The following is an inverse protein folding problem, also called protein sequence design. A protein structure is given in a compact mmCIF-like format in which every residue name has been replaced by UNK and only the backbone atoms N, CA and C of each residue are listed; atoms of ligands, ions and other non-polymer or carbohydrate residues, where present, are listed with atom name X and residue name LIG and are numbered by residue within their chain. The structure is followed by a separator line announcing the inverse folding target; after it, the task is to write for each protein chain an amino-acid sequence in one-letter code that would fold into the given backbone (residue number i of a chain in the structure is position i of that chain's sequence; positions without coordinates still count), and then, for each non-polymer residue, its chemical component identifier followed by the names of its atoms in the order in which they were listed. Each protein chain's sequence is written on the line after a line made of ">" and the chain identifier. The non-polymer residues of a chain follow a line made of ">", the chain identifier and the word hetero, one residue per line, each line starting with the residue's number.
data_IF_748248767984
#
_entry.id   IF_748248767984
#
_cell.length_a   1.000
_cell.length_b   1.000
_cell.length_c   1.000
_cell.angle_alpha   90.00
_cell.angle_beta   90.00
_cell.angle_gamma   90.00
#
_symmetry.space_group_name_H-M   'P 1'
#
loop_
_entity.id
_entity.type
_entity.pdbx_description
1 polymer ?
#
# COMPACT_ATOMS: atom_id res chain seq x y z
N UNK A 1 -6.93 1.92 15.59
CA UNK A 1 -8.08 3.09 14.94
C UNK A 1 -7.87 4.48 14.94
N UNK A 2 -7.86 5.27 13.96
CA UNK A 2 -7.93 6.42 13.24
C UNK A 2 -9.23 7.15 13.79
N UNK A 3 -9.36 8.51 14.95
CA UNK A 3 -10.54 9.11 15.19
C UNK A 3 -11.59 7.93 15.10
N UNK A 4 -11.97 7.12 15.33
CA UNK A 4 -13.05 5.99 15.63
C UNK A 4 -13.15 5.20 14.56
N UNK A 5 -13.06 5.62 13.23
CA UNK A 5 -12.35 4.96 11.97
C UNK A 5 -12.21 3.32 11.60
N UNK A 6 -12.79 2.72 12.00
CA UNK A 6 -12.60 0.93 12.13
C UNK A 6 -11.62 0.88 10.53
N UNK A 7 -12.00 1.55 9.90
CA UNK A 7 -11.03 0.87 8.37
C UNK A 7 -9.57 1.64 8.12
N UNK A 8 -9.31 2.32 9.16
CA UNK A 8 -8.33 3.00 8.91
C UNK A 8 -7.26 2.22 10.40
N UNK A 9 -6.21 2.18 9.73
CA UNK A 9 -5.27 1.34 10.87
C UNK A 9 -3.90 1.99 10.40
N UNK A 10 -3.48 2.65 11.96
CA UNK A 10 -1.96 3.05 11.78
C UNK A 10 -0.99 1.98 12.68
N UNK A 11 -0.16 1.31 12.07
CA UNK A 11 0.85 0.37 12.59
C UNK A 11 1.60 1.15 14.03
N UNK A 12 0.98 0.54 15.38
CA UNK A 12 1.68 0.97 16.34
C UNK A 12 2.62 0.23 16.77
N UNK A 13 3.54 -0.26 16.26
CA UNK A 13 4.60 -1.29 16.49
C UNK A 13 6.36 -0.29 16.66
N UNK A 14 6.91 -0.82 17.58
CA UNK A 14 8.32 -0.36 17.86
C UNK A 14 9.60 -0.58 16.68
N UNK A 15 9.36 -1.59 16.29
CA UNK A 15 9.68 -1.59 14.46
C UNK A 15 9.75 -1.04 13.70
N UNK A 16 8.32 -0.36 13.38
CA UNK A 16 7.85 0.10 12.25
C UNK A 16 8.79 1.45 12.71
N UNK A 17 7.90 2.04 14.09
CA UNK A 17 8.42 3.17 14.12
C UNK A 17 10.12 3.39 13.73
N UNK A 18 10.67 2.53 14.65
CA UNK A 18 12.30 2.71 14.23
C UNK A 18 12.70 2.69 13.02
N UNK A 19 12.37 1.56 11.60
CA UNK A 19 12.88 2.02 10.45
C UNK A 19 12.00 2.92 10.22
N UNK A 20 10.49 4.14 10.27
CA UNK A 20 10.61 4.89 9.54
C UNK A 20 11.28 6.38 10.38
N UNK A 21 12.09 5.87 11.72
CA UNK A 21 13.07 7.11 11.99
C UNK A 21 14.68 6.76 10.90
N UNK A 22 15.00 5.76 10.51
CA UNK A 22 15.87 4.75 9.63
C UNK A 22 15.52 6.13 7.96
N UNK A 23 14.34 5.98 7.61
CA UNK A 23 13.72 6.43 6.54
C UNK A 23 14.10 8.28 6.12
N UNK A 24 13.97 8.70 7.54
CA UNK A 24 13.77 9.65 7.77
C UNK A 24 15.24 10.36 7.31
N UNK A 25 16.32 9.88 8.21
CA UNK A 25 17.55 10.52 7.96
C UNK A 25 18.03 10.66 6.18
N UNK A 26 18.44 12.13 6.21
CA UNK A 26 18.82 12.11 4.99
C UNK A 26 20.06 11.85 4.20
N UNK A 27 20.68 11.08 5.25
CA UNK A 27 22.25 10.65 4.69
C UNK A 27 21.50 9.21 4.53
N UNK A 28 20.55 8.06 4.63
CA UNK A 28 20.40 7.10 4.07
C UNK A 28 20.45 6.93 2.85
N UNK A 29 21.22 6.30 2.38
CA UNK A 29 21.54 6.23 1.19
C UNK A 29 20.51 5.24 -0.09
N UNK A 30 20.16 5.09 -1.14
CA UNK A 30 19.23 4.93 -1.70
C UNK A 30 19.02 3.11 -2.05
N UNK A 31 20.42 2.77 -1.52
CA UNK A 31 20.09 1.19 -1.40
C UNK A 31 19.14 0.86 0.04
N UNK A 32 20.00 1.30 0.99
CA UNK A 32 19.30 1.36 2.39
C UNK A 32 17.86 1.69 2.69
N UNK A 33 17.80 2.84 1.89
CA UNK A 33 16.10 3.15 2.04
C UNK A 33 15.12 2.57 1.04
N UNK A 34 15.57 1.91 0.09
CA UNK A 34 14.52 0.86 -0.92
C UNK A 34 14.20 -0.45 0.22
N UNK A 35 15.57 -1.30 0.51
CA UNK A 35 15.53 -2.11 2.04
C UNK A 35 14.39 -2.00 2.65
N UNK A 36 14.46 -0.71 3.72
CA UNK A 36 13.88 -0.42 4.79
C UNK A 36 12.49 -0.06 4.08
N UNK A 37 11.76 0.81 2.76
CA UNK A 37 10.28 0.15 2.49
C UNK A 37 9.87 -0.87 2.14
N UNK A 38 10.85 -1.57 1.66
CA UNK A 38 10.64 -3.17 1.48
C UNK A 38 10.13 -4.23 2.66
N UNK A 39 11.09 -3.42 3.85
CA UNK A 39 10.64 -3.89 4.95
C UNK A 39 9.57 -3.54 6.16
N UNK A 40 9.44 -1.92 5.73
CA UNK A 40 8.43 -1.73 6.05
C UNK A 40 6.89 -1.86 5.52
N UNK A 41 6.56 -2.08 3.93
CA UNK A 41 5.47 -2.61 3.12
C UNK A 41 5.49 -4.17 3.89
N UNK A 42 6.48 -5.17 4.24
CA UNK A 42 6.01 -6.14 4.86
C UNK A 42 5.62 -6.70 5.86
N UNK A 43 5.88 -5.66 7.09
CA UNK A 43 5.41 -5.39 8.19
C UNK A 43 3.31 -4.27 7.94
N UNK A 44 3.60 -3.85 7.30
CA UNK A 44 2.19 -3.05 7.46
C UNK A 44 1.18 -4.21 6.43
N UNK A 45 1.85 -4.86 5.18
CA UNK A 45 0.82 -5.75 4.51
C UNK A 45 0.76 -7.31 5.44
N UNK A 46 1.49 -7.09 6.49
CA UNK A 46 1.18 -8.44 7.47
C UNK A 46 -0.11 -7.82 8.28
N UNK A 47 -0.01 -6.91 8.59
CA UNK A 47 -1.45 -6.68 9.23
C UNK A 47 -2.27 -6.54 8.29
N UNK A 48 -2.06 -6.16 7.30
CA UNK A 48 -3.48 -6.21 6.39
C UNK A 48 -3.89 -7.32 5.54
N UNK A 49 -3.18 -8.34 6.18
CA UNK A 49 -3.10 -9.82 5.83
C UNK A 49 -4.20 -10.16 6.59
N UNK A 50 -4.57 -10.00 8.22
CA UNK A 50 -4.76 -10.38 9.22
C UNK A 50 -6.25 -10.87 9.22
N UNK A 51 -6.99 -10.45 8.38
CA UNK A 51 -8.44 -11.28 8.38
C UNK A 51 -8.35 -11.83 6.76
N UNK A 52 -7.91 -12.55 6.25
CA UNK A 52 -7.94 -13.22 4.99
C UNK A 52 -8.76 -14.34 5.57
N UNK A 53 -9.81 -14.92 4.66
CA UNK A 53 -10.36 -15.64 4.47
C UNK A 53 -9.60 -17.19 4.76
N UNK A 54 -9.95 -18.50 5.50
CA UNK A 54 -9.16 -19.67 5.23
C UNK A 54 -10.08 -20.55 4.57
N UNK A 55 -9.99 -21.37 4.42
CA UNK A 55 -10.59 -23.03 3.74
C UNK A 55 -9.91 -24.04 4.59
N UNK A 56 -10.65 -25.38 4.55
CA UNK A 56 -10.12 -26.28 5.40
C UNK A 56 -9.99 -27.11 3.85
N UNK A 57 -8.86 -28.06 3.85
CA UNK A 57 -8.13 -28.41 3.12
C UNK A 57 -7.56 -30.20 3.61
N UNK A 58 -7.76 -30.92 2.77
CA UNK A 58 -7.03 -32.20 3.44
C UNK A 58 -5.71 -32.15 2.73
N UNK A 59 -4.83 -32.30 4.15
CA UNK A 59 -3.38 -32.58 3.79
C UNK A 59 -2.71 -33.59 4.40
N UNK A 60 -2.43 -34.63 3.75
CA UNK A 60 -0.99 -35.68 3.78
C UNK A 60 -0.06 -35.16 4.27
N UNK A 61 0.38 -35.36 6.18
CA UNK A 61 1.19 -34.80 7.10
C UNK A 61 2.63 -36.11 6.67
N UNK A 62 3.61 -36.05 7.14
CA UNK A 62 4.53 -37.19 7.29
C UNK A 62 3.94 -37.97 8.58
N UNK A 63 3.20 -38.02 9.48
CA UNK A 63 2.58 -38.61 10.04
C UNK A 63 0.99 -39.36 9.91
N UNK A 64 0.03 -38.46 9.73
CA UNK A 64 -0.84 -38.77 8.96
C UNK A 64 -1.59 -37.70 8.13
N UNK A 65 -3.25 -37.97 7.84
CA UNK A 65 -4.00 -37.32 6.84
C UNK A 65 -4.67 -36.18 8.40
N UNK A 66 -4.55 -34.49 8.05
CA UNK A 66 -5.32 -33.64 8.43
C UNK A 66 -5.97 -32.66 7.70
N UNK A 67 -6.70 -32.21 8.15
CA UNK A 67 -7.26 -31.32 8.20
C UNK A 67 -6.78 -30.18 8.17
N UNK A 68 -6.23 -29.04 7.28
CA UNK A 68 -5.42 -27.85 7.52
C UNK A 68 -6.21 -26.66 6.81
N UNK A 69 -6.04 -25.18 7.84
CA UNK A 69 -6.45 -24.37 6.81
C UNK A 69 -5.43 -23.67 5.70
N UNK A 70 -5.88 -23.46 4.57
CA UNK A 70 -4.99 -22.47 3.44
C UNK A 70 -6.14 -21.30 3.77
N UNK A 71 -4.98 -20.17 2.71
CA UNK A 71 -5.92 -18.96 2.15
C UNK A 71 -7.09 -19.01 1.05
N UNK A 72 -8.12 -19.47 1.55
CA UNK A 72 -9.20 -19.14 0.31
C UNK A 72 -9.95 -18.66 -0.47
N UNK A 73 -9.90 -18.73 -1.42
CA UNK A 73 -10.42 -18.10 -2.96
C UNK A 73 -9.56 -17.86 -4.31
N UNK A 74 -9.20 -16.55 -5.13
CA UNK A 74 -8.43 -16.20 -5.45
C UNK A 74 -7.11 -15.93 -4.93
N UNK A 75 -5.85 -15.98 -5.85
CA UNK A 75 -4.31 -15.45 -5.22
C UNK A 75 -4.71 -13.90 -5.43
N UNK A 76 -4.54 -12.92 -4.60
CA UNK A 76 -4.36 -11.99 -4.17
C UNK A 76 -3.66 -10.64 -4.84
N UNK A 77 -3.79 -9.64 -5.19
CA UNK A 77 -3.54 -8.75 -6.22
C UNK A 77 -2.87 -7.76 -5.60
N UNK A 78 -1.18 -7.39 -6.08
CA UNK A 78 -0.73 -6.22 -5.41
C UNK A 78 -0.80 -5.07 -6.82
N UNK A 79 -1.21 -3.91 -6.36
CA UNK A 79 -1.31 -2.98 -7.24
C UNK A 79 -0.43 -1.37 -6.84
N UNK A 80 0.95 -1.44 -7.46
CA UNK A 80 1.80 -0.02 -7.19
C UNK A 80 1.17 1.01 -8.08
N UNK A 81 1.19 2.28 -7.27
CA UNK A 81 0.55 3.50 -7.73
C UNK A 81 2.66 3.79 -8.13
N UNK A 82 2.61 3.70 -9.76
CA UNK A 82 3.85 4.21 -10.38
C UNK A 82 4.07 5.66 -10.21
N UNK A 83 5.57 6.07 -9.95
CA UNK A 83 6.98 5.10 -9.99
C UNK A 83 6.46 4.13 -8.61
N UNK A 84 6.53 5.26 -7.16
CA UNK A 84 7.33 4.97 -6.11
C UNK A 84 6.70 3.72 -5.52
N UNK A 85 5.33 3.48 -5.79
CA UNK A 85 4.84 2.29 -5.12
C UNK A 85 5.94 0.62 -5.44
N UNK A 86 6.57 1.01 -6.71
CA UNK A 86 7.08 -0.26 -7.19
C UNK A 86 8.32 -0.93 -5.85
N UNK A 87 8.08 0.06 -4.78
CA UNK A 87 9.00 0.25 -3.67
C UNK A 87 8.82 -0.63 -3.11
N UNK A 88 7.25 -1.02 -2.88
CA UNK A 88 6.90 -1.63 -1.96
C UNK A 88 6.48 -2.93 -2.44
N UNK A 89 6.65 -3.73 -3.38
CA UNK A 89 6.53 -4.65 -4.22
C UNK A 89 6.77 -6.24 -3.73
N UNK A 90 8.34 -5.90 -3.86
CA UNK A 90 9.27 -6.59 -3.19
C UNK A 90 8.74 -7.23 -1.74
N UNK A 91 8.36 -6.64 -0.95
CA UNK A 91 8.14 -6.78 0.52
C UNK A 91 6.74 -7.21 0.68
N UNK A 92 6.12 -7.29 0.18
CA UNK A 92 4.20 -7.97 0.16
C UNK A 92 4.53 -9.39 -0.89
N UNK A 93 5.39 -9.11 -1.61
CA UNK A 93 5.43 -10.46 -2.91
C UNK A 93 6.62 -11.70 -2.01
N UNK A 94 7.07 -11.45 -0.80
CA UNK A 94 7.85 -12.13 0.20
C UNK A 94 6.61 -12.87 0.68
N UNK A 95 5.84 -11.97 1.34
CA UNK A 95 4.33 -12.49 2.71
C UNK A 95 3.41 -13.29 1.23
N UNK A 96 3.02 -12.69 0.16
CA UNK A 96 2.37 -13.43 -1.32
C UNK A 96 2.81 -14.33 -2.17
N UNK A 97 4.20 -15.07 -2.52
CA UNK A 97 4.49 -14.81 -3.69
C UNK A 97 3.65 -15.36 -4.40
N UNK A 98 2.51 -15.77 -4.17
CA UNK A 98 2.12 -16.03 -5.58
C UNK A 98 1.01 -15.18 -6.04
N UNK A 99 0.76 -14.00 -5.42
CA UNK A 99 -0.11 -13.12 -6.09
C UNK A 99 0.11 -12.55 -6.93
N UNK A 100 -0.58 -11.84 -7.90
CA UNK A 100 -0.55 -10.94 -9.29
C UNK A 100 -0.06 -9.65 -8.83
N UNK A 101 0.38 -9.26 -9.68
CA UNK A 101 1.07 -7.43 -10.04
C UNK A 101 0.22 -6.92 -10.97
N UNK A 102 -0.72 -6.06 -11.00
CA UNK A 102 -0.78 -4.97 -12.04
C UNK A 102 -0.11 -3.56 -11.60
N UNK A 103 -0.12 -2.74 -12.18
CA UNK A 103 0.36 -1.70 -12.29
C UNK A 103 -0.64 -0.26 -12.83
N UNK A 104 -0.75 0.85 -11.81
CA UNK A 104 -1.42 1.72 -12.47
C UNK A 104 -0.22 3.45 -12.42
N UNK A 105 -0.53 3.69 -13.62
CA UNK A 105 0.73 5.14 -13.61
C UNK A 105 -0.20 6.37 -13.67
N UNK A 106 -0.12 7.09 -13.61
CA UNK A 106 -1.01 8.77 -12.82
C UNK A 106 0.22 9.55 -13.35
N UNK A 107 -0.25 10.35 -14.12
CA UNK A 107 0.14 11.82 -14.07
C UNK A 107 -0.60 13.16 -13.88
N UNK A 108 -0.31 13.99 -13.37
CA UNK A 108 -1.64 15.25 -13.20
C UNK A 108 -1.34 16.32 -14.19
N UNK A 109 -2.66 16.53 -14.89
CA UNK A 109 -2.35 17.48 -16.14
C UNK A 109 -1.79 19.06 -15.61
N UNK A 110 -1.20 19.52 -16.66
CA UNK A 110 -0.34 20.40 -15.79
C UNK A 110 -1.51 22.15 -16.02
N UNK A 111 -2.19 21.96 -16.77
CA UNK A 111 -3.54 22.09 -16.94
C UNK A 111 -4.67 22.51 -16.00
N UNK A 112 -5.21 21.59 -15.87
CA UNK A 112 -6.30 21.21 -15.02
C UNK A 112 -6.03 20.83 -13.65
N UNK A 113 -5.06 20.39 -13.44
CA UNK A 113 -4.20 19.48 -12.51
C UNK A 113 -4.97 18.18 -11.94
N UNK A 114 -6.37 17.43 -12.95
CA UNK A 114 -6.74 16.46 -12.65
C UNK A 114 -5.60 15.58 -12.77
N UNK A 115 -6.08 14.28 -12.29
CA UNK A 115 -5.18 12.59 -12.35
C UNK A 115 -5.44 12.09 -13.51
N UNK A 116 -4.81 12.19 -14.51
CA UNK A 116 -4.91 11.05 -15.74
C UNK A 116 -4.35 10.26 -15.88
N UNK A 117 -4.90 8.82 -16.04
CA UNK A 117 -3.85 7.61 -16.49
C UNK A 117 -3.12 7.43 -17.54
N UNK A 118 -2.24 7.46 -17.31
CA UNK A 118 -1.11 7.17 -18.52
C UNK A 118 -0.68 5.25 -18.62
N UNK A 119 -0.88 4.66 -17.93
CA UNK A 119 -0.76 2.77 -17.87
C UNK A 119 -1.71 2.75 -16.90
N UNK A 120 -2.49 1.70 -17.39
CA UNK A 120 -3.04 0.58 -16.47
C UNK A 120 -3.19 -0.46 -16.93
N UNK A 121 -2.60 -1.61 -16.08
CA UNK A 121 -2.62 -3.20 -16.36
C UNK A 121 -2.63 -4.01 -15.03
N UNK A 122 -3.78 -4.44 -15.14
CA UNK A 122 -4.72 -5.12 -14.42
C UNK A 122 -4.77 -6.89 -14.16
N UNK A 123 -4.61 -7.21 -13.22
CA UNK A 123 -4.86 -8.95 -13.24
C UNK A 123 -6.54 -9.18 -13.58
N UNK A 124 -6.18 -10.12 -14.69
CA UNK A 124 -7.86 -10.82 -15.20
C UNK A 124 -8.66 -11.31 -13.59
N UNK A 125 -9.63 -11.21 -13.77
CA UNK A 125 -10.53 -11.39 -12.69
C UNK A 125 -9.94 -10.37 -11.56
N UNK A 126 -10.31 -9.38 -11.69
CA UNK A 126 -9.95 -8.34 -10.37
C UNK A 126 -11.11 -7.92 -9.29
N UNK A 127 -12.24 -8.50 -10.22
CA UNK A 127 -13.32 -8.26 -9.10
C UNK A 127 -13.33 -9.73 -8.07
N UNK A 128 -12.82 -11.04 -8.39
CA UNK A 128 -12.94 -11.83 -7.02
C UNK A 128 -11.34 -11.66 -6.42
N UNK A 129 -10.37 -10.71 -6.33
CA UNK A 129 -9.64 -10.58 -6.02
C UNK A 129 -9.65 -9.71 -4.36
N UNK A 130 -8.85 -10.35 -3.91
CA UNK A 130 -8.47 -9.16 -2.24
C UNK A 130 -7.11 -7.85 -2.93
N UNK A 131 -7.58 -6.96 -3.16
CA UNK A 131 -6.61 -5.63 -3.63
C UNK A 131 -5.58 -5.06 -2.82
N UNK A 132 -4.65 -5.16 -3.27
CA UNK A 132 -3.54 -3.82 -2.00
C UNK A 132 -3.05 -2.65 -2.73
N UNK A 133 -3.85 -1.97 -3.39
CA UNK A 133 -3.14 -0.64 -3.52
C UNK A 133 -2.06 -0.01 -3.20
N UNK A 134 -0.35 -0.23 -3.64
CA UNK A 134 0.56 0.58 -2.23
C UNK A 134 0.72 1.65 -3.29
N UNK A 135 1.52 2.47 -2.43
CA UNK A 135 2.50 3.93 -2.34
C UNK A 135 2.61 4.51 -1.40
N UNK A 136 3.81 4.24 -1.22
CA UNK A 136 4.82 4.58 -0.16
C UNK A 136 4.35 6.16 0.85
N UNK A 137 4.08 6.79 0.03
CA UNK A 137 3.51 8.26 0.66
C UNK A 137 1.63 8.94 0.13
N UNK A 138 1.36 8.98 1.49
CA UNK A 138 -0.10 9.48 1.13
C UNK A 138 -0.18 10.76 1.84
N UNK A 139 -0.02 11.58 0.89
CA UNK A 139 -0.05 13.32 1.11
C UNK A 139 -1.20 14.17 1.45
N UNK A 140 -0.91 14.03 -0.18
CA UNK A 140 -3.00 14.70 -0.31
C UNK A 140 -4.03 13.78 -0.83
N UNK A 141 -3.72 12.85 -1.17
CA UNK A 141 -4.67 11.76 -1.47
C UNK A 141 -5.40 11.56 -2.93
N UNK A 142 -4.61 12.86 -3.53
CA UNK A 142 -5.50 12.65 -4.89
C UNK A 142 -5.32 11.41 -5.90
N UNK A 143 -3.84 10.93 -5.93
CA UNK A 143 -3.43 10.01 -6.39
C UNK A 143 -3.62 8.28 -6.08
N UNK A 144 -3.80 8.51 -4.57
CA UNK A 144 -4.41 7.69 -4.10
C UNK A 144 -5.68 6.93 -4.24
N UNK A 145 -6.68 8.25 -4.70
CA UNK A 145 -8.10 8.38 -4.86
C UNK A 145 -8.49 7.82 -6.47
N UNK A 146 -7.34 8.43 -7.23
CA UNK A 146 -7.86 8.16 -8.88
C UNK A 146 -7.43 6.65 -9.17
N UNK A 147 -6.07 6.12 -8.39
CA UNK A 147 -6.17 4.46 -8.73
C UNK A 147 -6.91 3.83 -8.01
N UNK A 148 -7.67 3.81 -7.13
CA UNK A 148 -9.18 3.25 -6.82
C UNK A 148 -10.16 3.58 -7.42
N UNK A 149 -9.92 4.90 -7.78
CA UNK A 149 -11.45 5.02 -8.86
C UNK A 149 -11.46 3.89 -10.39
N UNK A 150 -10.07 3.98 -10.69
CA UNK A 150 -9.66 3.48 -11.63
C UNK A 150 -9.97 1.90 -12.07
N UNK A 151 -9.63 1.32 -10.61
CA UNK A 151 -9.46 -0.42 -10.21
C UNK A 151 -10.91 -0.48 -10.06
N UNK A 152 -11.68 0.48 -9.13
CA UNK A 152 -12.84 0.21 -8.98
C UNK A 152 -14.06 -0.06 -10.76
N UNK A 153 -13.96 1.02 -11.67
CA UNK A 153 -14.68 1.26 -13.02
C UNK A 153 -14.00 -0.06 -13.31
N UNK A 154 -12.66 -0.84 -13.24
CA UNK A 154 -12.19 -2.30 -13.81
C UNK A 154 -13.21 -3.58 -13.17
N UNK A 155 -14.40 -3.06 -12.26
CA UNK A 155 -14.75 -4.19 -11.34
C UNK A 155 -14.00 -4.75 -10.06
N UNK A 156 -13.24 -3.84 -9.64
CA UNK A 156 -12.16 -4.27 -8.26
C UNK A 156 -13.17 -4.02 -6.72
N UNK A 157 -13.52 -4.77 -6.12
CA UNK A 157 -14.41 -4.62 -5.12
C UNK A 157 -13.66 -4.45 -3.85
N UNK A 158 -13.00 -5.80 -3.27
CA UNK A 158 -11.91 -5.92 -2.01
C UNK A 158 -10.95 -5.02 -1.79
N UNK A 159 -10.79 -4.12 -1.81
CA UNK A 159 -9.76 -2.82 -2.07
C UNK A 159 -9.20 -2.46 -0.33
N UNK A 160 -7.86 -2.58 -0.65
CA UNK A 160 -7.08 -1.96 0.44
C UNK A 160 -6.34 -1.42 0.04
N UNK A 161 -5.68 0.24 1.02
CA UNK A 161 -4.47 0.77 0.36
C UNK A 161 -3.42 0.95 1.51
N UNK A 162 -2.42 0.64 1.15
CA UNK A 162 -1.59 0.91 2.55
C UNK A 162 -0.41 2.04 1.94
N UNK A 163 -0.04 2.23 3.01
CA UNK A 163 1.48 3.32 2.61
C UNK A 163 2.34 3.03 3.91
N UNK A 164 3.50 3.69 3.74
CA UNK A 164 4.87 3.94 4.95
C UNK A 164 4.59 4.91 5.61
N UNK A 165 4.20 6.16 5.09
CA UNK A 165 3.86 7.41 6.01
C UNK A 165 2.45 7.95 5.15
N UNK A 166 1.40 8.78 6.20
CA UNK A 166 0.48 9.64 5.29
C UNK A 166 0.61 11.15 6.05
N UNK A 167 -0.09 11.64 5.91
CA UNK A 167 -0.57 13.08 6.26
C UNK A 167 -2.05 13.24 6.66
N UNK A 168 -2.48 14.05 7.76
CA UNK A 168 -4.15 13.62 8.18
C UNK A 168 -4.89 14.28 6.74
N UNK A 169 -4.63 15.13 6.50
CA UNK A 169 -5.25 15.58 4.98
C UNK A 169 -6.00 14.37 4.44
N UNK A 170 -4.58 13.67 3.67
CA UNK A 170 -4.42 12.82 2.82
C UNK A 170 -5.36 11.54 3.07
N UNK A 171 -5.11 10.97 4.62
CA UNK A 171 -5.62 9.94 5.11
C UNK A 171 -7.17 10.76 4.99
N UNK A 172 -7.79 11.59 5.47
CA UNK A 172 -9.44 11.89 5.85
C UNK A 172 -9.78 11.83 4.41
N UNK A 173 -9.22 12.62 3.15
CA UNK A 173 -9.73 12.80 1.95
C UNK A 173 -9.79 11.34 1.33
N UNK A 174 -8.78 10.67 1.70
CA UNK A 174 -9.24 9.31 1.35
C UNK A 174 -10.03 8.38 1.82
N UNK A 175 -10.47 8.81 2.92
CA UNK A 175 -11.48 7.99 3.90
C UNK A 175 -12.50 8.51 3.02
N UNK A 176 -12.99 9.86 3.29
CA UNK A 176 -14.20 10.09 2.56
C UNK A 176 -14.23 9.70 1.32
N UNK A 177 -13.66 9.51 0.10
CA UNK A 177 -14.03 9.53 -1.08
C UNK A 177 -14.16 7.92 -1.18
N UNK A 178 -13.25 7.29 -0.42
CA UNK A 178 -14.11 5.70 -0.27
C UNK A 178 -13.88 4.93 0.68
N UNK A 179 -14.94 4.81 1.56
CA UNK A 179 -15.36 4.91 2.77
C UNK A 179 -15.44 3.53 2.71
N UNK A 180 -15.49 2.44 1.61
CA UNK A 180 -15.60 1.32 1.80
C UNK A 180 -14.04 0.75 1.48
N UNK A 181 -13.42 1.27 1.22
CA UNK A 181 -11.90 0.27 1.56
C UNK A 181 -11.32 0.23 2.80
N UNK A 182 -10.22 -0.49 3.07
CA UNK A 182 -9.04 -0.76 4.34
C UNK A 182 -8.03 0.40 4.20
N UNK A 183 -7.68 1.16 5.30
CA UNK A 183 -6.10 1.81 4.90
C UNK A 183 -5.15 1.24 5.79
N UNK A 184 -4.00 1.19 5.20
CA UNK A 184 -3.37 0.76 6.35
C UNK A 184 -2.05 1.44 6.05
N UNK A 185 -1.36 1.98 7.30
CA UNK A 185 -0.08 3.33 7.75
C UNK A 185 0.65 2.83 8.20
N UNK A 186 1.69 3.19 7.87
CA UNK A 186 3.18 2.78 8.63
C UNK A 186 3.48 3.71 10.10
N UNK A 187 3.55 4.50 9.52
CA UNK A 187 3.28 6.40 10.06
C UNK A 187 2.62 7.51 9.73
N UNK A 188 1.77 7.55 10.50
CA UNK A 188 1.14 8.94 10.60
C UNK A 188 1.51 9.94 11.11
N UNK A 189 1.68 10.81 10.25
CA UNK A 189 3.03 12.43 10.15
C UNK A 189 1.79 13.52 10.56
N UNK A 190 2.14 14.57 10.83
CA UNK A 190 1.73 15.64 11.93
C UNK A 190 0.97 16.33 10.69
N UNK A 191 1.19 16.69 9.71
CA UNK A 191 0.79 17.95 8.66
C UNK A 191 1.18 18.03 7.21
N UNK A 192 0.59 18.38 6.25
CA UNK A 192 0.99 18.64 4.96
C UNK A 192 1.73 20.66 4.98
N UNK A 193 3.10 20.95 4.57
CA UNK A 193 3.89 21.61 4.40
C UNK A 193 3.17 22.27 3.24
N UNK A 194 3.11 24.18 2.81
CA UNK A 194 2.59 24.92 2.14
C UNK A 194 2.85 24.19 0.16
N UNK A 195 3.87 23.62 0.23
CA UNK A 195 4.50 22.93 -1.10
C UNK A 195 3.68 21.47 -0.71
N UNK A 196 2.51 20.98 -0.47
CA UNK A 196 2.14 19.44 -0.10
C UNK A 196 3.14 18.30 0.16
N UNK A 197 4.54 18.63 0.76
CA UNK A 197 5.28 17.45 1.55
C UNK A 197 4.67 17.65 3.11
N UNK A 198 4.69 16.38 3.18
CA UNK A 198 4.13 15.58 4.37
C UNK A 198 5.37 15.92 5.35
N UNK A 199 5.19 16.32 6.96
CA UNK A 199 5.90 16.77 7.69
C UNK A 199 5.45 16.33 9.25
N UNK A 200 7.01 15.71 9.43
CA UNK A 200 8.73 15.76 9.02
C UNK A 200 8.89 14.92 7.98
N UNK A 201 8.36 14.05 7.67
CA UNK A 201 8.06 13.65 6.31
C UNK A 201 9.50 12.83 6.46
N UNK A 202 9.66 12.18 5.06
CA UNK A 202 10.64 11.51 4.53
C UNK A 202 11.69 12.03 3.07
N UNK A 203 11.16 13.38 2.93
CA UNK A 203 11.73 14.03 1.32
C UNK A 203 10.60 13.15 0.46
N UNK A 204 10.97 13.05 -1.15
CA UNK A 204 10.12 12.81 -2.14
C UNK A 204 10.91 10.92 -2.36
N UNK A 205 9.70 9.91 -1.98
CA UNK A 205 9.71 8.94 -2.05
C UNK A 205 10.36 8.29 -3.32
N UNK A 206 9.25 8.48 -4.14
CA UNK A 206 10.12 8.14 -5.56
C UNK A 206 11.91 8.50 -5.85
N UNK A 207 12.19 9.66 -5.63
CA UNK A 207 13.97 10.06 -5.80
C UNK A 207 14.45 9.23 -5.01
N UNK A 208 14.27 9.07 -4.07
CA UNK A 208 14.86 8.52 -2.97
C UNK A 208 14.94 6.98 -3.14
N UNK A 209 14.05 6.16 -3.65
CA UNK A 209 14.09 4.55 -4.20
C UNK A 209 14.86 4.62 -4.76
N UNK A 210 14.84 5.49 -6.07
CA UNK A 210 15.12 5.15 -7.56
C UNK A 210 16.59 6.02 -7.64
N UNK A 211 17.20 6.65 -6.78
CA UNK A 211 18.42 7.72 -6.66
C UNK A 211 18.09 8.82 -8.07
N UNK A 212 16.98 9.60 -8.34
CA UNK A 212 17.16 10.65 -9.85
C UNK A 212 17.42 11.67 -9.33
N UNK A 213 17.55 11.95 -8.06
CA UNK A 213 18.38 13.37 -7.58
C UNK A 213 19.60 13.10 -6.83
#
# INVERSE_FOLDING_TARGET
>A
MYKGNENIMICDHPLVKHKITMLRNKSTGTNEFRAIVEEIAMLVGYEALRNLELEEVEVETPIETAMCPVIAGKKQAIIPILRAGLGMVGGLLKLMPAAKVGHIGLYRDEETFEPHEYYCKLPTEIDQRKIFVVDPMLATGGSAISAIDFIKNYGGKDISFLCVIAAPEGLEKLAAAHPDIKIYVGNLDRELNDRAYICPGLGDAGDRIFGTR
#
